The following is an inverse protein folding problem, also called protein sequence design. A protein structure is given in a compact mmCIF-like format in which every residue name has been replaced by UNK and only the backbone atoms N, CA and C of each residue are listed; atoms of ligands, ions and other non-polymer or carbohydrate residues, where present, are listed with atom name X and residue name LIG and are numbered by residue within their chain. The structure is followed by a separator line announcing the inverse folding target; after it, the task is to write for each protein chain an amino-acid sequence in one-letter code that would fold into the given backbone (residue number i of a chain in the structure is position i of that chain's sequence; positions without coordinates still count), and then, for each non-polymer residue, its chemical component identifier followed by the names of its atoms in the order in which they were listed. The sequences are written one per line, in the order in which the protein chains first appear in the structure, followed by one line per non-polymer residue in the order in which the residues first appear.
data_IF_777433051673
#
_entry.id   IF_777433051673
#
_cell.length_a   1.000
_cell.length_b   1.000
_cell.length_c   1.000
_cell.angle_alpha   90.00
_cell.angle_beta   90.00
_cell.angle_gamma   90.00
#
_symmetry.space_group_name_H-M   'P 1'
#
loop_
_entity.id
_entity.type
_entity.pdbx_description
1 polymer ?
#
# COMPACT_ATOMS: atom_id res chain seq x y z
N UNK A 1 21.76 31.07 -21.04
CA UNK A 1 20.57 30.49 -20.17
C UNK A 1 20.27 28.80 -20.65
N UNK A 2 20.95 27.77 -21.43
CA UNK A 2 20.47 27.20 -21.69
C UNK A 2 21.10 25.45 -21.49
N UNK A 3 22.21 25.84 -20.27
CA UNK A 3 23.36 24.40 -19.92
C UNK A 3 22.19 23.65 -18.67
N UNK A 4 21.46 24.47 -17.55
CA UNK A 4 21.16 23.64 -16.80
C UNK A 4 19.79 23.03 -16.87
N UNK A 5 19.02 23.19 -17.47
CA UNK A 5 17.79 22.36 -18.37
C UNK A 5 18.25 20.95 -18.87
N UNK A 6 19.49 21.12 -19.80
CA UNK A 6 19.90 19.70 -20.44
C UNK A 6 20.13 18.61 -19.31
N UNK A 7 21.00 19.39 -18.48
CA UNK A 7 21.86 18.03 -16.91
C UNK A 7 20.80 17.34 -16.47
N UNK A 8 19.82 18.67 -16.02
CA UNK A 8 18.45 17.81 -15.04
C UNK A 8 17.72 16.36 -15.64
N UNK A 9 17.35 16.32 -17.04
CA UNK A 9 16.75 15.78 -17.87
C UNK A 9 17.51 14.26 -18.02
N UNK A 10 18.78 14.96 -18.09
CA UNK A 10 19.63 13.16 -18.28
C UNK A 10 19.93 12.94 -17.12
N UNK A 11 19.88 13.36 -15.90
CA UNK A 11 19.92 12.52 -14.47
C UNK A 11 18.46 12.07 -14.53
N UNK A 12 17.30 12.72 -14.54
CA UNK A 12 15.86 12.12 -14.22
C UNK A 12 16.02 10.49 -14.96
N UNK A 13 16.21 10.71 -16.85
CA UNK A 13 16.48 9.61 -17.73
C UNK A 13 17.19 8.58 -16.91
N UNK A 14 18.23 8.37 -16.19
CA UNK A 14 18.86 8.02 -15.60
C UNK A 14 18.62 7.28 -14.02
N UNK A 15 18.09 8.24 -13.91
CA UNK A 15 17.28 8.04 -12.46
C UNK A 15 16.41 6.83 -12.91
N UNK A 16 15.49 7.08 -13.81
CA UNK A 16 14.08 5.75 -14.65
C UNK A 16 15.09 4.85 -15.01
N UNK A 17 15.91 4.93 -15.90
CA UNK A 17 16.60 4.07 -16.13
C UNK A 17 16.82 2.60 -15.08
N UNK A 18 17.85 3.12 -14.03
CA UNK A 18 18.46 2.43 -12.91
C UNK A 18 17.20 1.88 -12.21
N UNK A 19 16.12 3.01 -11.86
CA UNK A 19 14.98 2.16 -11.59
C UNK A 19 14.17 1.26 -12.31
N UNK A 20 14.02 0.81 -13.08
CA UNK A 20 13.41 0.06 -14.26
C UNK A 20 14.63 -1.42 -13.80
N UNK A 21 15.40 -1.00 -13.89
CA UNK A 21 16.39 -2.07 -13.43
C UNK A 21 16.43 -2.78 -12.18
N UNK A 22 16.16 -1.81 -11.23
CA UNK A 22 16.45 -2.81 -10.04
C UNK A 22 14.68 -3.21 -9.76
N UNK A 23 13.31 -2.58 -10.44
CA UNK A 23 12.40 -3.19 -9.95
C UNK A 23 12.40 -4.66 -10.80
N UNK A 24 13.07 -4.67 -12.16
CA UNK A 24 13.08 -6.06 -12.98
C UNK A 24 13.88 -7.04 -12.36
N UNK A 25 14.93 -7.09 -11.08
CA UNK A 25 16.16 -7.42 -10.84
C UNK A 25 15.19 -8.14 -9.37
N UNK A 26 13.99 -6.94 -8.74
CA UNK A 26 13.27 -7.66 -7.59
C UNK A 26 12.39 -8.81 -8.21
N UNK A 27 11.46 -8.17 -9.31
CA UNK A 27 10.64 -9.83 -10.43
C UNK A 27 11.13 -10.69 -10.35
N UNK A 28 12.59 -10.63 -11.25
CA UNK A 28 13.11 -12.19 -11.16
C UNK A 28 13.54 -12.69 -10.04
N UNK A 29 13.86 -11.98 -8.71
CA UNK A 29 14.16 -12.55 -7.73
C UNK A 29 13.30 -13.52 -7.17
N UNK A 30 12.05 -13.18 -7.06
CA UNK A 30 10.64 -13.60 -6.96
C UNK A 30 10.27 -15.12 -7.66
N UNK A 31 10.57 -14.78 -8.96
CA UNK A 31 10.23 -15.44 -9.68
C UNK A 31 11.13 -16.81 -9.72
N UNK A 32 12.22 -16.36 -9.25
CA UNK A 32 13.45 -17.71 -8.79
C UNK A 32 13.10 -18.15 -7.52
N UNK A 33 11.86 -17.97 -7.05
CA UNK A 33 11.61 -18.10 -5.31
C UNK A 33 12.17 -17.75 -4.36
N UNK A 34 13.48 -16.53 -5.30
CA UNK A 34 14.12 -15.93 -4.04
C UNK A 34 13.69 -15.04 -3.32
N UNK A 35 14.07 -14.20 -2.58
CA UNK A 35 14.20 -12.78 -2.20
C UNK A 35 15.13 -11.57 -2.80
N UNK A 36 14.67 -10.77 -2.44
CA UNK A 36 14.92 -9.39 -3.33
C UNK A 36 16.27 -9.31 -1.75
N UNK A 37 17.66 -8.76 -2.51
CA UNK A 37 18.32 -7.92 -1.47
C UNK A 37 17.65 -6.80 -0.73
N UNK A 38 17.57 -6.09 0.61
CA UNK A 38 17.12 -5.28 1.50
C UNK A 38 17.45 -3.96 0.40
N UNK A 39 18.45 -3.80 0.02
CA UNK A 39 19.43 -2.57 -0.70
C UNK A 39 18.69 -2.24 -1.62
N UNK A 40 18.86 -3.55 -2.75
CA UNK A 40 17.87 -3.10 -3.76
C UNK A 40 16.19 -2.83 -3.93
N UNK A 41 15.80 -3.36 -2.85
CA UNK A 41 13.98 -3.14 -3.02
C UNK A 41 14.25 -0.94 -2.54
N UNK A 42 15.29 -1.12 -1.22
CA UNK A 42 15.21 0.18 -0.17
C UNK A 42 15.76 1.58 -1.62
N UNK A 43 17.20 0.48 -2.44
CA UNK A 43 17.23 2.43 -3.64
C UNK A 43 16.10 2.31 -4.61
N UNK A 44 15.47 0.99 -5.03
CA UNK A 44 14.08 1.28 -5.81
C UNK A 44 13.53 2.30 -5.21
N UNK A 45 12.76 2.36 -4.12
CA UNK A 45 12.05 3.21 -3.50
C UNK A 45 12.33 4.40 -2.93
N UNK A 46 13.56 4.66 -3.02
CA UNK A 46 14.61 6.17 -3.28
C UNK A 46 14.23 6.86 -3.94
N UNK A 47 14.43 5.97 -5.22
CA UNK A 47 14.23 6.31 -6.66
C UNK A 47 12.78 7.37 -7.01
N UNK A 48 11.91 6.36 -6.81
CA UNK A 48 10.69 6.75 -6.80
C UNK A 48 10.11 7.74 -5.24
N UNK A 49 10.92 7.90 -4.37
CA UNK A 49 10.38 9.29 -3.67
C UNK A 49 10.77 10.44 -4.35
N UNK A 50 12.24 10.40 -5.14
CA UNK A 50 12.91 11.68 -5.52
C UNK A 50 11.84 12.18 -6.67
N UNK A 51 11.26 10.99 -7.54
CA UNK A 51 10.46 11.70 -8.44
C UNK A 51 9.19 11.99 -7.78
N UNK A 52 9.00 10.89 -6.78
CA UNK A 52 7.20 11.84 -6.40
C UNK A 52 7.63 13.13 -5.53
N UNK A 53 8.50 13.53 -4.81
CA UNK A 53 8.74 14.56 -4.47
C UNK A 53 9.28 16.11 -5.50
N UNK A 54 9.55 15.60 -6.67
CA UNK A 54 9.95 16.83 -7.74
C UNK A 54 8.88 17.07 -8.29
N UNK A 55 8.19 16.09 -8.24
CA UNK A 55 6.42 15.99 -8.87
C UNK A 55 5.35 17.11 -8.80
N UNK A 56 5.41 16.25 -7.00
CA UNK A 56 4.94 17.52 -5.92
C UNK A 56 5.09 18.74 -5.71
N UNK A 57 6.69 18.88 -5.60
CA UNK A 57 7.35 20.18 -5.78
C UNK A 57 6.83 21.18 -6.78
N UNK A 58 6.91 20.53 -8.09
CA UNK A 58 7.18 21.28 -9.06
C UNK A 58 5.64 22.47 -9.42
N UNK A 59 4.59 21.89 -8.42
CA UNK A 59 3.04 22.65 -8.76
C UNK A 59 2.69 22.54 -7.21
N UNK A 60 1.85 24.22 -6.99
CA UNK A 60 0.96 24.09 -5.75
C UNK A 60 -0.22 23.14 -5.53
N UNK A 61 -0.74 22.72 -6.70
CA UNK A 61 -1.67 21.66 -7.02
C UNK A 61 -1.42 20.50 -7.94
N UNK A 62 -0.65 19.52 -7.32
CA UNK A 62 0.11 18.29 -8.62
C UNK A 62 -1.38 18.08 -9.39
N UNK A 63 -0.83 17.41 -10.43
CA UNK A 63 -1.70 17.12 -11.55
C UNK A 63 -1.58 15.20 -10.89
N UNK A 64 -1.88 14.60 -10.37
CA UNK A 64 -2.26 13.45 -9.97
C UNK A 64 -2.55 12.89 -11.29
N UNK A 65 -3.19 12.46 -12.30
CA UNK A 65 -3.34 11.97 -13.35
C UNK A 65 -2.38 12.03 -14.02
N UNK A 66 -1.64 13.00 -14.27
CA UNK A 66 -0.29 13.15 -14.45
C UNK A 66 1.26 12.39 -14.06
N UNK A 67 1.23 12.46 -12.71
CA UNK A 67 1.95 12.01 -11.79
C UNK A 67 1.83 10.25 -12.01
N UNK A 68 0.40 9.95 -11.74
CA UNK A 68 0.37 8.32 -12.03
C UNK A 68 0.53 8.36 -13.44
N UNK A 69 0.48 8.88 -14.64
CA UNK A 69 0.58 8.26 -15.76
C UNK A 69 2.32 7.84 -16.06
N UNK A 70 3.08 8.91 -15.49
CA UNK A 70 4.71 8.79 -15.19
C UNK A 70 5.15 7.62 -14.16
N UNK A 71 4.09 6.79 -13.49
CA UNK A 71 4.26 6.02 -12.91
C UNK A 71 3.81 4.94 -13.60
N UNK A 72 3.16 4.24 -14.27
CA UNK A 72 2.54 3.53 -15.03
C UNK A 72 3.57 3.58 -15.71
N UNK A 73 4.21 4.36 -16.72
CA UNK A 73 5.18 4.13 -17.67
C UNK A 73 6.29 3.98 -17.10
N UNK A 74 7.14 3.91 -15.98
CA UNK A 74 8.54 3.24 -15.19
C UNK A 74 7.56 1.70 -15.27
N UNK A 75 6.49 1.11 -15.26
CA UNK A 75 6.12 -0.27 -15.78
C UNK A 75 6.26 -0.95 -16.95
N UNK A 76 5.96 0.05 -17.74
CA UNK A 76 5.59 -0.34 -19.41
C UNK A 76 7.24 -0.30 -19.61
N UNK A 77 6.79 -1.91 -20.12
CA UNK A 77 8.07 -2.85 -20.88
C UNK A 77 8.14 -4.38 -20.72
N UNK A 78 9.34 -4.85 -20.39
CA UNK A 78 9.44 -6.37 -19.91
C UNK A 78 9.07 -6.68 -18.53
N UNK A 79 8.34 -5.87 -17.64
CA UNK A 79 7.88 -6.14 -16.42
C UNK A 79 7.49 -7.59 -16.02
N UNK A 80 8.12 -8.56 -15.72
CA UNK A 80 7.64 -9.96 -15.71
C UNK A 80 6.38 -10.11 -15.00
N UNK A 81 6.09 -9.04 -14.35
CA UNK A 81 4.99 -9.48 -13.16
C UNK A 81 4.05 -8.03 -13.36
N UNK A 82 2.89 -8.31 -12.15
CA UNK A 82 2.18 -7.27 -12.37
C UNK A 82 2.55 -6.51 -11.08
N UNK A 83 3.12 -5.87 -11.78
CA UNK A 83 4.00 -3.95 -10.71
C UNK A 83 2.36 -2.78 -11.11
N UNK A 84 2.30 -2.13 -9.90
CA UNK A 84 1.90 -0.99 -9.70
C UNK A 84 2.32 0.02 -9.03
N UNK A 85 2.03 1.02 -9.19
CA UNK A 85 3.12 1.97 -8.43
C UNK A 85 1.17 2.93 -8.31
N UNK A 86 1.05 3.51 -7.04
CA UNK A 86 -0.36 4.47 -7.30
C UNK A 86 -0.19 5.54 -6.31
N UNK A 87 -0.13 7.14 -6.83
CA UNK A 87 -0.28 8.07 -5.52
C UNK A 87 -1.93 8.47 -5.66
N UNK A 88 -2.25 8.58 -4.27
CA UNK A 88 -3.46 9.09 -4.23
C UNK A 88 -3.72 10.42 -3.23
N UNK A 89 -4.37 10.82 -3.14
CA UNK A 89 -4.09 12.29 -2.19
C UNK A 89 -5.32 11.76 -1.01
N UNK A 90 -4.60 12.42 0.37
CA UNK A 90 -5.72 11.90 1.56
C UNK A 90 -5.75 13.13 1.63
N UNK A 91 -7.32 12.75 1.83
CA UNK A 91 -8.47 14.35 2.31
C UNK A 91 -7.75 14.98 3.94
N UNK A 92 -6.49 15.09 3.76
CA UNK A 92 -5.38 16.14 5.21
C UNK A 92 -5.57 17.83 4.99
N UNK A 93 -5.64 17.96 5.89
CA UNK A 93 -5.12 19.01 6.24
C UNK A 93 -3.73 19.16 7.16
N UNK A 94 -2.84 20.36 6.66
CA UNK A 94 -2.51 20.47 5.28
C UNK A 94 -2.53 18.81 4.17
N UNK A 95 -2.32 18.98 2.80
CA UNK A 95 -2.79 18.09 1.61
C UNK A 95 -1.57 16.81 2.03
N UNK A 96 -2.55 15.85 1.93
CA UNK A 96 -1.17 14.61 2.11
C UNK A 96 -1.48 13.55 1.02
N UNK A 97 -0.30 13.40 0.41
CA UNK A 97 -0.21 12.20 -1.10
C UNK A 97 0.10 11.09 -0.43
N UNK A 98 -0.14 9.62 -0.76
CA UNK A 98 -0.10 8.24 -0.19
C UNK A 98 0.21 7.95 -1.42
N UNK A 99 1.37 6.90 -1.50
CA UNK A 99 2.28 6.52 -2.88
C UNK A 99 1.83 4.81 -2.17
N UNK A 100 1.46 3.84 -2.61
CA UNK A 100 0.87 2.56 -2.95
C UNK A 100 1.95 1.87 -4.03
N UNK A 101 3.20 1.38 -3.88
CA UNK A 101 4.30 0.66 -4.35
C UNK A 101 4.07 -0.44 -4.20
N UNK A 102 3.81 -1.36 -5.21
CA UNK A 102 3.99 -2.70 -5.34
C UNK A 102 4.87 -3.35 -6.53
N UNK A 103 5.48 -4.45 -6.08
CA UNK A 103 6.56 -4.22 -6.87
C UNK A 103 6.38 -5.90 -7.81
N UNK A 104 5.16 -6.63 -7.82
CA UNK A 104 3.90 -7.07 -8.43
C UNK A 104 4.15 -8.40 -7.20
N UNK A 105 3.62 -9.81 -8.01
CA UNK A 105 3.31 -11.01 -7.83
C UNK A 105 4.34 -11.72 -6.62
N UNK A 106 4.00 -11.75 -5.68
CA UNK A 106 5.23 -12.10 -4.11
C UNK A 106 5.91 -11.34 -4.12
N UNK A 107 6.28 -10.09 -4.76
CA UNK A 107 7.17 -8.85 -4.60
C UNK A 107 6.91 -8.18 -3.20
N UNK A 108 8.03 -7.37 -2.59
CA UNK A 108 7.68 -6.68 -1.57
C UNK A 108 6.30 -5.49 -2.19
N UNK A 109 5.77 -4.86 -1.07
CA UNK A 109 5.13 -3.73 -1.02
C UNK A 109 5.97 -2.54 -0.17
N UNK A 110 5.49 -1.01 -0.62
CA UNK A 110 5.50 -0.05 0.44
C UNK A 110 4.72 0.91 0.32
N UNK A 111 4.15 1.46 1.24
CA UNK A 111 3.18 2.24 1.40
C UNK A 111 4.23 3.89 2.02
N UNK A 112 4.20 4.93 1.29
CA UNK A 112 4.96 6.40 1.32
C UNK A 112 3.77 7.41 1.40
N UNK A 113 3.94 7.97 2.49
CA UNK A 113 3.59 9.48 2.81
C UNK A 113 4.38 10.44 2.68
N UNK A 114 3.04 11.20 1.56
CA UNK A 114 4.39 12.82 1.56
C UNK A 114 3.55 13.63 2.24
N UNK A 115 3.54 14.54 3.22
CA UNK A 115 3.22 16.06 3.32
C UNK A 115 3.18 17.11 3.09
N UNK A 116 2.90 17.93 2.90
CA UNK A 116 3.08 19.78 2.94
C UNK A 116 3.59 20.06 4.03
N UNK A 117 4.77 21.11 4.14
CA UNK A 117 4.52 21.81 5.13
C UNK A 117 5.34 22.96 4.66
N UNK A 118 5.76 23.61 5.82
CA UNK A 118 6.64 25.18 5.23
C UNK A 118 7.83 25.06 4.47
N UNK A 119 8.37 24.01 3.94
CA UNK A 119 9.58 24.01 2.72
C UNK A 119 8.71 23.09 1.60
N UNK A 120 7.54 23.01 1.55
CA UNK A 120 6.71 22.04 0.20
C UNK A 120 6.84 20.70 0.74
N UNK A 121 6.80 19.97 -0.15
CA UNK A 121 6.44 18.60 -0.12
C UNK A 121 7.63 17.66 0.23
N UNK A 122 7.36 16.95 1.38
CA UNK A 122 8.28 16.10 2.29
C UNK A 122 7.94 14.57 2.59
N UNK A 123 8.80 13.71 2.62
CA UNK A 123 8.72 12.44 2.97
C UNK A 123 8.23 12.03 4.51
N UNK A 124 6.66 12.29 4.97
CA UNK A 124 6.65 12.33 6.00
C UNK A 124 6.66 10.75 7.23
N UNK A 125 5.92 9.77 6.28
CA UNK A 125 6.15 8.70 6.73
C UNK A 125 6.51 7.19 5.79
N UNK A 126 6.73 6.23 6.69
CA UNK A 126 7.32 4.77 5.63
C UNK A 126 6.27 4.03 5.98
N UNK A 127 5.74 2.97 5.36
CA UNK A 127 5.49 1.63 5.83
C UNK A 127 5.59 0.71 4.79
N UNK A 128 7.30 0.27 5.21
CA UNK A 128 7.54 -0.78 4.57
C UNK A 128 6.87 -2.63 4.88
N UNK A 129 7.10 -3.31 3.23
CA UNK A 129 7.15 -4.86 4.03
C UNK A 129 6.04 -5.16 4.74
N UNK A 130 4.68 -4.51 4.88
CA UNK A 130 3.27 -4.77 5.84
C UNK A 130 3.35 -6.37 5.75
N UNK A 131 3.97 -7.34 5.11
CA UNK A 131 3.35 -8.79 4.89
C UNK A 131 4.75 -9.53 5.41
N UNK A 132 4.38 -11.07 5.77
CA UNK A 132 5.13 -11.93 5.80
C UNK A 132 5.52 -12.61 5.17
N UNK A 133 7.07 -13.37 5.16
CA UNK A 133 7.44 -14.02 4.43
C UNK A 133 7.07 -14.77 3.40
N UNK A 134 5.70 -15.70 4.01
CA UNK A 134 5.57 -16.81 2.82
C UNK A 134 4.16 -16.55 1.95
N UNK A 135 3.88 -14.84 1.52
CA UNK A 135 3.10 -14.63 0.20
C UNK A 135 3.55 -14.73 -1.04
N UNK A 136 2.71 -15.53 -1.80
CA UNK A 136 2.76 -15.97 -2.92
C UNK A 136 2.33 -14.77 -3.86
N UNK A 137 1.36 -14.09 -3.38
CA UNK A 137 0.58 -12.85 -4.38
C UNK A 137 0.14 -12.30 -3.52
N UNK A 138 0.79 -11.06 -3.73
CA UNK A 138 0.68 -9.24 -2.33
C UNK A 138 -0.21 -8.50 -2.78
N UNK A 139 -1.27 -8.19 -3.04
CA UNK A 139 -1.63 -6.51 -2.93
C UNK A 139 -2.07 -5.66 -1.68
N UNK A 140 -1.59 -4.61 -1.98
CA UNK A 140 -1.76 -3.66 -1.16
C UNK A 140 -2.86 -2.70 -1.54
N UNK A 141 -3.67 -2.35 -0.76
CA UNK A 141 -4.51 -1.73 -0.90
C UNK A 141 -5.10 -0.75 0.33
N UNK A 142 -4.90 0.73 -0.18
CA UNK A 142 -5.53 1.72 0.86
C UNK A 142 -6.81 2.43 0.63
N UNK A 143 -7.07 2.24 1.71
CA UNK A 143 -8.26 2.66 1.78
C UNK A 143 -9.10 3.81 3.62
N UNK A 144 -8.83 4.97 2.94
CA UNK A 144 -9.28 6.14 3.76
C UNK A 144 -10.63 5.91 4.24
N UNK A 145 -10.37 6.32 5.55
CA UNK A 145 -11.67 5.98 6.10
C UNK A 145 -12.10 7.80 7.00
N UNK A 146 -13.05 8.26 6.47
CA UNK A 146 -13.32 9.60 6.68
C UNK A 146 -13.68 9.94 8.05
N UNK A 147 -12.31 9.70 8.94
CA UNK A 147 -12.63 10.58 10.74
C UNK A 147 -11.70 11.87 10.89
N UNK A 148 -12.02 12.39 11.64
CA UNK A 148 -11.40 13.88 12.15
C UNK A 148 -10.05 13.70 12.18
N UNK A 149 -9.34 12.28 12.02
CA UNK A 149 -7.60 12.64 12.44
C UNK A 149 -6.89 11.58 11.13
N UNK A 150 -7.48 11.70 9.83
CA UNK A 150 -6.71 10.72 8.80
C UNK A 150 -6.22 9.73 9.06
N UNK A 151 -7.03 8.93 9.77
CA UNK A 151 -6.85 7.52 9.98
C UNK A 151 -7.21 6.97 8.45
N UNK A 152 -6.46 6.05 8.41
CA UNK A 152 -6.48 4.86 7.17
C UNK A 152 -6.29 3.27 7.29
N UNK A 153 -7.15 2.58 6.52
CA UNK A 153 -7.13 1.29 6.14
C UNK A 153 -6.00 0.71 5.45
N UNK A 154 -4.89 -0.38 5.78
CA UNK A 154 -4.34 -0.86 4.42
C UNK A 154 -4.64 -2.38 4.42
N UNK A 155 -4.87 -3.06 3.88
CA UNK A 155 -5.11 -4.33 3.48
C UNK A 155 -4.12 -4.82 2.65
N UNK A 156 -3.55 -5.47 3.10
CA UNK A 156 -2.63 -6.63 2.99
C UNK A 156 -3.15 -8.28 1.92
N UNK A 157 -3.41 -8.13 1.07
CA UNK A 157 -4.64 -9.45 0.60
C UNK A 157 -3.21 -10.22 -0.01
N UNK A 158 -3.79 -11.61 0.26
CA UNK A 158 -3.44 -12.76 -0.91
C UNK A 158 -4.43 -13.24 -1.61
N UNK A 159 -3.45 -13.39 -3.00
CA UNK A 159 -4.20 -13.98 -3.98
C UNK A 159 -4.02 -15.73 -3.87
N UNK A 160 -4.03 -16.47 -2.62
CA UNK A 160 -4.05 -17.74 -2.89
C UNK A 160 -5.56 -18.13 -2.81
N UNK A 161 -5.77 -19.22 -2.66
CA UNK A 161 -7.33 -20.09 -2.67
C UNK A 161 -8.04 -20.00 -1.62
N UNK A 162 -7.58 -19.41 -0.40
CA UNK A 162 -7.88 -19.39 1.16
C UNK A 162 -8.47 -17.62 1.37
N UNK A 163 -7.67 -16.77 -0.21
CA UNK A 163 -8.45 -15.31 0.42
C UNK A 163 -8.17 -14.61 1.62
N UNK A 164 -7.03 -15.08 1.68
CA UNK A 164 -6.67 -14.72 3.36
C UNK A 164 -6.07 -13.38 3.14
N UNK A 165 -6.39 -12.60 4.35
CA UNK A 165 -5.79 -10.76 4.11
C UNK A 165 -5.08 -10.52 5.66
N UNK A 166 -4.75 -9.65 5.75
CA UNK A 166 -3.90 -8.63 6.58
C UNK A 166 -4.20 -7.35 6.67
N UNK A 167 -5.09 -6.97 8.07
CA UNK A 167 -5.73 -5.06 8.18
C UNK A 167 -5.17 -4.58 8.79
N UNK A 168 -4.37 -3.59 8.62
CA UNK A 168 -3.74 -2.66 9.73
C UNK A 168 -4.96 -1.10 9.90
N UNK A 169 -5.09 -0.64 10.89
CA UNK A 169 -5.60 0.35 11.00
C UNK A 169 -4.38 1.47 11.67
N UNK A 170 -4.29 2.29 10.54
CA UNK A 170 -3.28 3.68 10.97
C UNK A 170 -3.90 5.00 11.50
N UNK A 171 -3.04 5.87 11.94
CA UNK A 171 -3.51 7.11 12.64
C UNK A 171 -2.15 7.61 11.71
N UNK A 172 -2.13 8.83 10.75
CA UNK A 172 -1.62 10.16 10.43
C UNK A 172 -1.48 11.13 11.06
N UNK A 173 -0.88 11.52 11.61
CA UNK A 173 -0.42 13.11 12.23
C UNK A 173 0.54 13.71 12.17
N UNK A 174 0.25 14.71 11.31
CA UNK A 174 1.79 15.62 10.71
C UNK A 174 2.68 15.13 9.90
N UNK A 175 3.64 14.44 10.85
CA UNK A 175 4.64 14.16 10.69
C UNK A 175 5.36 12.73 11.12
N UNK A 176 4.53 11.92 11.60
CA UNK A 176 4.08 10.63 12.07
C UNK A 176 2.83 9.50 11.88
N UNK A 177 3.37 8.42 11.64
CA UNK A 177 2.06 7.19 11.31
C UNK A 177 2.73 6.72 12.59
N UNK A 178 1.15 6.31 13.40
CA UNK A 178 1.17 5.09 14.08
C UNK A 178 0.16 3.78 14.03
N UNK A 179 0.43 3.25 14.18
CA UNK A 179 -0.25 1.67 14.05
C UNK A 179 -1.26 1.73 15.07
N UNK A 180 -2.85 1.90 15.01
CA UNK A 180 -3.63 1.58 15.77
C UNK A 180 -4.00 -0.05 16.25
N UNK A 181 -4.30 -0.23 15.10
CA UNK A 181 -4.48 -1.94 15.26
C UNK A 181 -4.23 -2.72 14.23
N UNK A 182 -4.67 -3.85 14.40
CA UNK A 182 -3.90 -5.32 13.59
C UNK A 182 -4.49 -6.44 13.69
N UNK A 183 -4.70 -6.46 12.61
CA UNK A 183 -5.35 -7.89 12.57
C UNK A 183 -4.65 -9.19 11.06
N UNK A 184 -3.82 -10.14 11.72
CA UNK A 184 -2.81 -10.83 10.63
C UNK A 184 -3.99 -11.91 10.39
N UNK A 185 -3.53 -12.71 8.97
CA UNK A 185 -3.87 -14.04 8.21
C UNK A 185 -5.59 -13.97 8.71
N UNK A 186 -5.92 -13.15 8.15
CA UNK A 186 -7.79 -13.92 7.89
C UNK A 186 -8.14 -14.52 7.08
N UNK A 187 -8.54 -15.81 7.19
CA UNK A 187 -8.86 -16.68 5.91
C UNK A 187 -10.37 -16.12 5.45
N UNK A 188 -10.49 -16.49 4.32
CA UNK A 188 -12.02 -15.89 3.72
C UNK A 188 -12.51 -14.36 3.91
N UNK A 189 -11.14 -14.01 3.61
CA UNK A 189 -11.72 -12.48 4.30
C UNK A 189 -12.37 -11.52 3.56
N UNK A 190 -12.95 -10.53 3.54
CA UNK A 190 -13.72 -9.37 3.07
C UNK A 190 -13.92 -8.32 3.69
N UNK A 191 -14.06 -7.26 3.46
CA UNK A 191 -14.06 -5.71 4.08
C UNK A 191 -14.86 -4.74 3.23
N UNK A 192 -15.23 -4.00 4.03
CA UNK A 192 -16.43 -2.88 3.84
C UNK A 192 -15.72 -1.71 4.41
N UNK A 193 -15.88 -0.34 4.29
CA UNK A 193 -15.40 0.71 4.90
C UNK A 193 -16.79 1.39 4.66
N UNK A 194 -16.96 2.19 5.91
CA UNK A 194 -17.99 3.11 6.35
C UNK A 194 -17.58 4.23 6.48
N UNK A 195 -18.45 5.33 7.10
CA UNK A 195 -18.65 6.33 7.01
C UNK A 195 -17.87 6.51 8.55
N UNK A 196 -18.23 6.16 9.54
CA UNK A 196 -17.82 5.95 10.85
C UNK A 196 -16.62 4.72 11.52
N UNK A 197 -16.58 3.88 9.97
CA UNK A 197 -15.65 2.73 10.53
C UNK A 197 -15.46 1.68 9.48
N UNK A 198 -14.98 0.95 9.83
CA UNK A 198 -15.00 -0.58 9.23
C UNK A 198 -15.46 -2.20 9.51
N UNK A 199 -15.83 -2.86 8.43
CA UNK A 199 -16.70 -4.31 9.09
C UNK A 199 -15.32 -5.14 8.09
N UNK A 200 -15.18 -6.29 8.84
CA UNK A 200 -14.53 -7.36 8.59
C UNK A 200 -15.12 -8.75 8.25
N UNK A 201 -15.59 -9.29 7.13
CA UNK A 201 -15.63 -10.48 7.22
C UNK A 201 -14.54 -11.49 6.96
N UNK A 202 -14.48 -12.72 7.90
CA UNK A 202 -13.81 -13.64 8.02
C UNK A 202 -14.14 -14.78 8.30
N UNK A 203 -13.48 -15.75 7.92
CA UNK A 203 -13.85 -17.38 8.53
C UNK A 203 -13.07 -17.71 10.01
N UNK A 204 -13.84 -17.50 11.19
CA UNK A 204 -13.47 -17.89 12.28
C UNK A 204 -13.22 -19.14 13.13
N UNK A 205 -13.70 -20.09 12.45
CA UNK A 205 -13.49 -21.37 12.46
C UNK A 205 -13.18 -22.39 10.98
N UNK A 206 -12.09 -22.87 10.63
CA UNK A 206 -11.65 -23.30 9.22
C UNK A 206 -12.11 -24.87 9.43
N UNK A 207 -12.43 -25.30 8.49
CA UNK A 207 -12.34 -26.73 8.68
C UNK A 207 -10.98 -27.82 8.68
N UNK A 208 -10.78 -28.78 9.65
CA UNK A 208 -9.48 -29.49 9.99
C UNK A 208 -8.80 -29.92 8.49
N UNK A 209 -9.76 -30.70 8.26
CA UNK A 209 -9.29 -31.35 7.09
C UNK A 209 -9.59 -30.61 5.94
N UNK A 210 -10.03 -29.78 5.77
CA UNK A 210 -9.92 -28.93 4.48
C UNK A 210 -10.14 -27.58 5.15
N UNK A 211 -9.13 -26.76 4.90
CA UNK A 211 -9.08 -25.22 5.49
C UNK A 211 -9.61 -24.21 4.25
N UNK A 212 -10.12 -25.05 3.19
CA UNK A 212 -10.53 -24.11 2.17
C UNK A 212 -12.28 -24.13 2.51
N UNK A 213 -12.96 -25.04 3.89
CA UNK A 213 -13.82 -24.59 4.15
C UNK A 213 -14.15 -24.16 5.39
N UNK A 214 -15.36 -23.65 5.95
CA UNK A 214 -15.35 -22.55 6.57
C UNK A 214 -17.00 -23.48 7.89
N UNK A 215 -16.29 -23.27 9.05
CA UNK A 215 -17.54 -24.02 10.03
C UNK A 215 -18.16 -22.53 10.29
N UNK A 216 -17.88 -21.69 10.67
CA UNK A 216 -17.90 -20.54 11.12
C UNK A 216 -17.32 -19.48 10.70
N UNK A 217 -18.29 -18.60 10.16
CA UNK A 217 -17.74 -16.91 9.24
C UNK A 217 -18.55 -16.14 10.38
N UNK A 218 -17.43 -14.91 10.46
CA UNK A 218 -17.70 -13.99 11.24
C UNK A 218 -17.85 -12.70 10.43
N UNK A 219 -18.68 -11.54 11.12
CA UNK A 219 -18.79 -10.54 10.75
C UNK A 219 -18.25 -9.56 12.06
N UNK A 220 -17.53 -8.92 12.06
CA UNK A 220 -16.66 -7.59 12.94
C UNK A 220 -16.86 -6.01 12.59
N UNK A 221 -17.52 -5.96 13.46
CA UNK A 221 -17.71 -4.16 13.05
C UNK A 221 -16.91 -2.97 14.19
N UNK A 222 -16.01 -2.54 13.77
CA UNK A 222 -15.09 -1.38 14.34
C UNK A 222 -15.54 -0.09 13.48
N UNK A 223 -15.34 0.87 14.79
CA UNK A 223 -15.93 2.21 15.11
C UNK A 223 -14.55 2.76 15.39
N UNK A 224 -14.35 3.99 15.40
CA UNK A 224 -13.05 5.17 16.12
C UNK A 224 -14.03 5.67 17.13
N UNK A 225 -13.60 5.48 18.12
CA UNK A 225 -14.02 6.04 19.59
C UNK A 225 -12.64 6.25 20.21
N UNK A 226 -12.61 7.40 21.35
CA UNK A 226 -12.09 7.94 22.05
C UNK A 226 -10.41 7.55 21.70
N UNK A 227 -9.78 8.16 20.54
CA UNK A 227 -8.47 7.80 19.91
C UNK A 227 -8.75 6.21 19.90
N UNK A 228 -9.29 5.36 19.00
CA UNK A 228 -8.68 4.24 18.83
C UNK A 228 -9.97 3.36 17.89
N UNK A 229 -9.40 2.28 17.60
CA UNK A 229 -10.73 1.57 17.01
C UNK A 229 -11.26 0.10 18.10
N UNK A 230 -12.20 0.36 17.89
CA UNK A 230 -13.25 -0.56 19.03
C UNK A 230 -13.94 -1.05 18.34
N UNK A 231 -13.95 -2.79 18.35
CA UNK A 231 -14.91 -3.58 18.43
C UNK A 231 -16.22 -3.43 18.75
N UNK A 232 -17.13 -3.11 17.85
CA UNK A 232 -18.54 -2.44 18.72
C UNK A 232 -19.10 -3.80 18.04
N UNK A 233 -19.58 -4.71 17.65
CA UNK A 233 -20.22 -5.64 17.04
C UNK A 233 -19.60 -6.87 16.65
N UNK A 234 -19.79 -7.94 16.86
CA UNK A 234 -19.40 -9.19 16.44
C UNK A 234 -20.79 -10.02 16.27
N UNK A 235 -21.14 -10.42 15.17
CA UNK A 235 -22.26 -11.51 14.53
C UNK A 235 -21.85 -12.47 13.72
N UNK A 236 -22.27 -13.85 13.89
CA UNK A 236 -22.23 -14.73 13.00
C UNK A 236 -22.88 -14.41 11.98
N UNK A 237 -22.82 -14.89 10.52
CA UNK A 237 -23.03 -15.29 9.49
C UNK A 237 -23.03 -16.59 8.83
N UNK A 238 -24.46 -16.40 7.85
CA UNK A 238 -24.48 -17.84 7.55
C UNK A 238 -23.14 -18.32 6.43
N UNK A 239 -22.58 -19.13 6.52
CA UNK A 239 -21.48 -19.79 5.45
C UNK A 239 -22.44 -20.09 3.72
N UNK A 240 -22.02 -19.05 3.31
CA UNK A 240 -22.00 -19.16 1.95
C UNK A 240 -21.65 -21.15 1.58
N UNK A 241 -23.42 -21.27 1.53
CA UNK A 241 -23.19 -22.77 0.38
C UNK A 241 -22.83 -22.51 -0.86
N UNK A 242 -21.96 -23.63 -1.16
CA UNK A 242 -21.04 -23.81 -2.58
C UNK A 242 -21.99 -24.81 -3.14
#
# INVERSE_FOLDING_TARGET
MTGTAMAGASELQAAEAEFRRLASQIGAARLAGGTEAPEVFERAISLLDVQILSSLRASPTPNLAAINRSLAALIAGDAPVSQSFLLERLEATPPAYVLIANFGLAGPSAIRIYSSGAHGFSLAARIDRLTQKNFFDEYLALVPIPASDLVFVTVTGRTDELQTGSFAAWRFRGQSVELLWFADLLQQSDYEVAADGFRLTYCAEPEDRNPRECRRMTRDRFTWQAGGWKRVQQSPIAVPKR
#
